data_IF_328912397888
#
_entry.id   IF_328912397888
#
_cell.length_a   1.000
_cell.length_b   1.000
_cell.length_c   1.000
_cell.angle_alpha   90.00
_cell.angle_beta   90.00
_cell.angle_gamma   90.00
#
_symmetry.space_group_name_H-M   'P 1'
#
loop_
_entity.id
_entity.type
_entity.pdbx_description
1 polymer ?
#
# COMPACT_ATOMS: atom_id res chain seq x y z
N UNK A 1 -6.62 -14.03 11.78
CA UNK A 1 -6.77 -12.67 11.77
C UNK A 1 -8.02 -12.58 10.89
N UNK A 2 -8.60 -11.44 11.84
CA UNK A 2 -10.31 -10.97 11.45
C UNK A 2 -10.44 -10.56 10.21
N UNK A 3 -11.34 -11.14 9.15
CA UNK A 3 -11.58 -10.54 7.51
C UNK A 3 -13.28 -10.25 7.84
N UNK A 4 -13.28 -9.42 6.74
CA UNK A 4 -14.89 -8.86 5.81
C UNK A 4 -14.85 -9.36 4.61
N UNK A 5 -15.47 -9.42 4.21
CA UNK A 5 -16.45 -9.91 2.90
C UNK A 5 -16.92 -8.45 2.65
N UNK A 6 -16.56 -7.87 1.16
CA UNK A 6 -16.90 -6.94 0.66
C UNK A 6 -17.15 -7.45 -0.75
N UNK A 7 -18.10 -6.89 -1.40
CA UNK A 7 -18.35 -7.56 -3.27
C UNK A 7 -17.95 -8.47 -3.45
N UNK A 8 -18.47 -9.67 -2.17
CA UNK A 8 -17.71 -11.19 -2.54
C UNK A 8 -16.26 -11.94 -2.66
N UNK A 9 -15.07 -10.67 -2.33
CA UNK A 9 -14.15 -10.59 -1.52
C UNK A 9 -13.62 -10.32 -0.33
N UNK A 10 -12.91 -11.17 0.10
CA UNK A 10 -12.16 -11.14 1.58
C UNK A 10 -11.03 -10.08 1.56
N UNK A 11 -11.29 -9.67 2.42
CA UNK A 11 -10.18 -8.05 3.09
C UNK A 11 -9.93 -8.17 4.66
N UNK A 12 -8.39 -8.27 4.85
CA UNK A 12 -8.34 -8.59 6.06
C UNK A 12 -8.08 -7.29 6.96
N UNK A 13 -9.37 -7.45 8.15
CA UNK A 13 -9.78 -6.00 8.88
C UNK A 13 -8.31 -5.09 9.47
N UNK A 14 -7.05 -5.65 9.33
CA UNK A 14 -5.79 -5.02 10.02
C UNK A 14 -5.39 -4.05 8.72
N UNK A 15 -5.73 -4.93 8.05
CA UNK A 15 -5.16 -3.74 6.37
C UNK A 15 -6.13 -3.08 5.84
N UNK A 16 -7.07 -2.66 5.95
CA UNK A 16 -8.63 -2.29 6.07
C UNK A 16 -8.57 -0.83 7.02
N UNK A 17 -7.23 -1.17 8.33
CA UNK A 17 -7.57 -0.09 9.14
C UNK A 17 -6.46 0.45 8.47
N UNK A 18 -5.06 -0.19 8.28
CA UNK A 18 -3.98 0.93 8.08
C UNK A 18 -3.84 1.42 6.79
N UNK A 19 -4.64 1.08 5.81
CA UNK A 19 -5.10 1.95 4.30
C UNK A 19 -5.82 3.16 5.10
N UNK A 20 -6.39 2.76 5.55
CA UNK A 20 -8.01 3.77 5.89
C UNK A 20 -7.55 4.96 7.20
N UNK A 21 -5.96 4.73 8.12
CA UNK A 21 -5.58 5.45 9.50
C UNK A 21 -7.00 5.43 10.07
N UNK A 22 -7.43 4.53 10.03
CA UNK A 22 -8.85 4.44 10.98
C UNK A 22 -8.86 3.39 11.99
N UNK A 23 -8.79 3.25 13.52
CA UNK A 23 -8.60 2.00 14.43
C UNK A 23 -10.32 1.88 14.54
N UNK A 24 -11.35 2.30 14.07
CA UNK A 24 -12.33 1.65 14.26
C UNK A 24 -13.01 2.23 12.66
N UNK A 25 -13.23 1.08 11.90
CA UNK A 25 -14.02 0.98 10.27
C UNK A 25 -15.29 0.99 10.06
N UNK A 26 -15.92 2.20 9.69
CA UNK A 26 -17.04 2.79 8.59
C UNK A 26 -16.82 1.49 7.47
N UNK A 27 -17.48 0.47 6.92
CA UNK A 27 -17.05 -0.32 5.91
C UNK A 27 -18.14 0.18 4.82
N UNK A 28 -19.25 0.88 4.64
CA UNK A 28 -19.66 1.02 4.21
C UNK A 28 -19.03 2.77 3.46
N UNK A 29 -17.99 2.83 3.99
CA UNK A 29 -16.97 4.34 3.43
C UNK A 29 -16.08 4.41 3.11
N UNK A 30 -15.28 2.76 2.75
CA UNK A 30 -14.55 2.43 2.17
C UNK A 30 -14.58 2.66 0.89
N UNK A 31 -13.46 3.44 0.48
CA UNK A 31 -13.41 3.92 -0.99
C UNK A 31 -13.05 2.74 -1.79
N UNK A 32 -13.44 2.45 -3.24
CA UNK A 32 -12.88 1.31 -3.98
C UNK A 32 -11.59 1.04 -4.15
N UNK A 33 -10.92 2.36 -4.33
CA UNK A 33 -9.61 2.63 -4.92
C UNK A 33 -8.90 1.65 -3.37
N UNK A 34 -9.52 2.34 -2.51
CA UNK A 34 -8.65 1.17 -0.95
C UNK A 34 -8.54 -0.21 -1.08
N UNK A 35 -9.75 -0.45 -1.48
CA UNK A 35 -10.13 -1.92 -1.26
C UNK A 35 -8.80 -2.86 -2.54
N UNK A 36 -9.18 -1.96 -4.11
CA UNK A 36 -8.06 -2.42 -4.86
C UNK A 36 -6.34 -2.73 -3.87
N UNK A 37 -5.98 -1.57 -3.64
CA UNK A 37 -5.14 -1.66 -2.41
C UNK A 37 -4.84 -2.49 -1.48
N UNK A 38 -5.96 -3.11 -0.67
CA UNK A 38 -5.76 -4.03 -0.02
C UNK A 38 -6.07 -5.41 -0.16
N UNK A 39 -6.28 -5.29 -1.36
CA UNK A 39 -5.95 -6.56 -2.47
C UNK A 39 -4.91 -7.26 -2.33
N UNK A 40 -3.61 -5.89 -3.08
CA UNK A 40 -2.57 -6.47 -3.60
C UNK A 40 -1.52 -6.45 -2.27
N UNK A 41 -2.44 -5.91 -1.24
CA UNK A 41 -1.22 -6.14 0.25
C UNK A 41 -2.04 -7.22 1.24
N UNK A 42 -2.91 -8.13 0.87
CA UNK A 42 -3.65 -9.22 1.73
C UNK A 42 -2.83 -9.62 1.23
N UNK A 43 -2.42 -9.79 -0.38
CA UNK A 43 -2.00 -10.83 -1.20
C UNK A 43 -0.87 -10.57 -2.46
N UNK A 44 0.33 -9.85 -1.54
CA UNK A 44 1.28 -9.56 -2.72
C UNK A 44 1.56 -9.84 -4.23
N UNK A 45 1.44 -11.79 -3.89
CA UNK A 45 1.85 -12.07 -5.23
C UNK A 45 0.36 -11.32 -6.17
N UNK A 46 -0.76 -11.10 -6.15
CA UNK A 46 -1.51 -10.78 -7.26
C UNK A 46 -1.00 -9.32 -7.57
N UNK A 47 0.16 -8.54 -6.78
CA UNK A 47 0.69 -7.48 -7.75
C UNK A 47 0.59 -7.59 -9.21
N UNK A 48 1.27 -7.80 -10.00
CA UNK A 48 0.88 -8.24 -11.33
C UNK A 48 -0.29 -8.16 -12.16
N UNK A 49 -1.25 -8.63 -11.38
CA UNK A 49 -2.73 -8.85 -12.36
C UNK A 49 -3.02 -7.54 -11.81
N UNK A 50 -3.06 -6.63 -10.66
CA UNK A 50 -3.69 -5.53 -10.35
C UNK A 50 -3.11 -4.32 -10.97
N UNK A 51 -1.56 -4.73 -12.07
CA UNK A 51 -1.27 -2.96 -12.68
C UNK A 51 -1.93 -2.37 -13.41
N UNK A 52 -3.01 -3.03 -14.33
CA UNK A 52 -3.84 -2.03 -14.94
C UNK A 52 -4.76 -1.46 -14.37
N UNK A 53 -5.36 -2.28 -13.16
CA UNK A 53 -6.68 -1.87 -12.41
C UNK A 53 -5.88 -0.35 -11.84
N UNK A 54 -4.82 -0.52 -10.98
CA UNK A 54 -3.99 0.49 -10.23
C UNK A 54 -4.00 1.79 -11.05
N UNK A 55 -3.17 1.57 -12.15
CA UNK A 55 -2.80 2.36 -13.11
C UNK A 55 -4.48 3.38 -13.39
N UNK A 56 -5.73 2.41 -13.72
CA UNK A 56 -6.86 2.77 -13.98
C UNK A 56 -7.41 3.80 -12.75
N UNK A 57 -7.25 3.76 -11.68
CA UNK A 57 -7.66 4.10 -10.53
C UNK A 57 -8.00 5.40 -10.36
N UNK A 58 -9.97 6.04 -9.92
CA UNK A 58 -9.96 7.42 -10.20
C UNK A 58 -9.34 7.48 -8.53
N UNK A 59 -9.25 8.68 -8.31
CA UNK A 59 -8.43 8.77 -7.15
C UNK A 59 -8.61 10.75 -6.77
N UNK A 60 -9.77 11.15 -6.26
CA UNK A 60 -10.01 12.25 -6.27
C UNK A 60 -8.89 12.88 -5.05
N UNK A 61 -8.23 12.65 -4.21
CA UNK A 61 -7.39 13.14 -3.28
C UNK A 61 -6.09 12.59 -3.56
N UNK A 62 -5.17 12.70 -4.11
CA UNK A 62 -4.14 12.06 -4.63
C UNK A 62 -3.22 11.91 -3.15
N UNK A 63 -2.78 13.00 -2.65
CA UNK A 63 -1.98 12.99 -1.17
C UNK A 63 -2.63 12.20 -0.16
N UNK A 64 -4.00 12.39 0.02
CA UNK A 64 -4.42 11.25 0.94
C UNK A 64 -4.43 10.01 0.78
N UNK A 65 -4.68 9.55 -0.80
CA UNK A 65 -4.26 7.80 -1.34
C UNK A 65 -2.86 7.98 -1.07
N UNK A 66 -1.65 8.37 -1.41
CA UNK A 66 -0.25 7.99 -1.63
C UNK A 66 -0.14 8.12 0.14
N UNK A 67 -0.54 8.82 1.16
CA UNK A 67 -0.52 8.49 2.64
C UNK A 67 -1.24 7.08 2.60
N UNK A 68 -2.08 6.46 2.41
CA UNK A 68 -2.48 5.41 2.41
C UNK A 68 -1.48 3.50 2.20
N UNK A 69 -0.77 4.05 1.14
CA UNK A 69 0.46 3.70 0.64
C UNK A 69 1.54 3.65 2.05
N UNK A 70 1.94 5.35 2.18
CA UNK A 70 2.75 5.36 3.17
C UNK A 70 2.58 5.12 4.55
N UNK A 71 1.35 4.81 4.97
CA UNK A 71 1.16 3.84 5.58
C UNK A 71 1.90 1.74 5.78
N UNK A 72 1.76 2.09 4.66
CA UNK A 72 1.97 0.56 4.67
C UNK A 72 3.54 0.42 4.66
N UNK A 73 4.02 1.17 4.09
CA UNK A 73 6.11 1.48 4.11
C UNK A 73 6.35 1.47 5.60
N UNK A 74 5.72 1.81 6.43
CA UNK A 74 5.66 2.35 8.03
C UNK A 74 5.55 1.27 8.50
N UNK A 75 3.88 0.64 8.34
CA UNK A 75 3.80 -0.84 9.09
C UNK A 75 4.91 -1.77 9.02
N UNK A 76 5.58 -1.72 7.54
CA UNK A 76 6.00 -3.23 6.96
C UNK A 76 7.32 -3.07 7.54
N UNK A 77 8.12 -1.89 7.95
CA UNK A 77 9.58 -1.37 8.27
C UNK A 77 9.58 -1.30 9.78
N UNK A 78 8.20 -1.20 10.29
CA UNK A 78 8.07 -1.54 11.99
C UNK A 78 8.15 -3.10 12.44
N UNK A 79 7.41 -3.62 11.52
CA UNK A 79 7.25 -5.21 11.92
C UNK A 79 8.40 -6.50 11.13
N UNK A 80 8.99 -5.23 10.39
CA UNK A 80 9.77 -6.53 9.66
C UNK A 80 10.49 -7.86 10.46
N UNK A 81 10.57 -7.83 11.61
CA UNK A 81 11.72 -8.76 12.14
C UNK A 81 10.06 -9.57 13.15
N UNK A 82 8.82 -9.37 12.77
CA UNK A 82 8.31 -10.33 13.65
C UNK A 82 7.42 -11.48 11.66
N UNK A 83 7.79 -10.99 10.81
CA UNK A 83 8.13 -11.86 9.51
C UNK A 83 8.29 -11.10 8.55
N UNK A 84 9.73 -11.50 8.29
CA UNK A 84 10.55 -10.41 7.22
C UNK A 84 9.96 -10.90 6.02
N UNK A 85 9.47 -11.92 5.62
CA UNK A 85 9.45 -12.67 4.00
C UNK A 85 7.90 -11.47 3.49
N UNK A 86 7.00 -11.45 4.55
CA UNK A 86 5.86 -10.98 4.40
C UNK A 86 5.84 -9.26 4.21
N UNK A 87 6.39 -9.12 5.27
CA UNK A 87 6.64 -7.35 5.34
C UNK A 87 7.79 -6.91 4.15
N UNK A 88 8.75 -7.41 4.15
CA UNK A 88 9.49 -7.19 2.84
C UNK A 88 8.55 -7.67 1.76
N UNK A 89 8.00 -8.18 1.13
CA UNK A 89 6.68 -8.04 0.00
C UNK A 89 5.54 -6.76 0.43
N UNK A 90 5.05 -6.88 1.32
CA UNK A 90 3.97 -5.54 1.33
C UNK A 90 4.77 -4.25 1.02
N UNK A 91 5.87 -4.18 2.16
CA UNK A 91 6.54 -3.03 1.70
C UNK A 91 6.73 -2.68 -0.07
N UNK A 92 7.65 -3.71 -0.92
CA UNK A 92 8.00 -3.71 -1.85
C UNK A 92 6.66 -3.44 -2.92
N UNK A 93 5.36 -4.30 -2.88
CA UNK A 93 4.43 -3.90 -3.24
C UNK A 93 3.45 -2.55 -2.97
N UNK A 94 3.59 -1.82 -1.63
CA UNK A 94 3.73 -0.59 -1.46
C UNK A 94 4.23 0.28 -2.37
N UNK A 95 5.43 0.42 -2.31
CA UNK A 95 6.23 1.17 -2.96
C UNK A 95 5.93 1.11 -4.52
N UNK A 96 6.47 0.11 -5.26
CA UNK A 96 5.81 0.19 -6.72
C UNK A 96 4.53 0.11 -7.21
N UNK A 97 3.21 -0.10 -6.55
CA UNK A 97 2.18 1.11 -5.85
C UNK A 97 2.35 2.58 -6.40
N UNK A 98 3.04 2.96 -5.66
CA UNK A 98 3.24 4.66 -5.40
C UNK A 98 3.84 5.00 -6.46
N UNK A 99 5.63 4.37 -6.68
CA UNK A 99 6.03 4.52 -8.31
C UNK A 99 5.13 4.66 -9.65
N UNK A 100 4.16 3.65 -9.52
CA UNK A 100 3.07 3.16 -10.44
C UNK A 100 2.03 4.58 -10.55
N UNK A 101 1.84 5.60 -9.79
CA UNK A 101 0.69 6.47 -9.69
C UNK A 101 1.39 8.13 -9.04
N UNK A 102 2.80 7.95 -8.78
CA UNK A 102 3.42 9.32 -8.49
C UNK A 102 4.81 9.26 -9.12
N UNK A 103 5.14 8.11 -9.62
CA UNK A 103 6.64 8.14 -10.02
C UNK A 103 7.51 8.72 -9.13
N UNK A 104 7.56 8.82 -8.26
CA UNK A 104 8.63 8.76 -7.12
C UNK A 104 8.08 8.69 -5.85
N UNK A 105 8.69 8.15 -4.83
CA UNK A 105 8.81 7.59 -3.55
C UNK A 105 8.36 8.69 -2.66
N UNK A 106 7.68 8.83 -1.70
CA UNK A 106 7.02 9.70 -0.13
C UNK A 106 8.39 9.54 0.17
N UNK A 107 8.73 8.18 0.41
CA UNK A 107 10.21 7.89 1.48
C UNK A 107 11.41 7.11 0.56
N UNK A 108 11.78 7.98 0.05
CA UNK A 108 13.47 8.02 -0.88
C UNK A 108 13.99 7.63 0.27
N UNK A 109 14.93 6.73 0.59
CA UNK A 109 15.65 6.74 1.80
C UNK A 109 16.77 7.67 0.73
N UNK A 110 17.35 8.87 1.44
CA UNK A 110 18.47 9.23 0.90
C UNK A 110 19.18 8.64 0.34
N UNK A 111 19.38 8.38 -0.72
CA UNK A 111 20.49 7.61 -1.69
C UNK A 111 20.79 8.12 -2.93
N UNK A 112 20.27 9.80 -3.28
CA UNK A 112 20.57 10.25 -4.38
C UNK A 112 21.16 11.45 -4.41
N UNK A 113 22.14 11.37 -3.03
CA UNK A 113 23.14 12.15 -2.87
C UNK A 113 24.78 11.60 -2.36
N UNK A 114 25.40 10.65 -2.64
CA UNK A 114 26.27 10.08 -3.13
C UNK A 114 27.36 9.96 -4.40
N UNK A 115 26.30 10.34 -5.28
CA UNK A 115 26.53 9.68 -6.48
C UNK A 115 26.98 10.94 -7.78
N UNK A 116 26.91 12.47 -7.56
CA UNK A 116 27.14 13.31 -7.99
C UNK A 116 28.26 14.75 -7.37
N UNK A 117 29.49 14.01 -6.84
CA UNK A 117 30.42 14.24 -6.61
C UNK A 117 31.82 13.23 -6.54
N UNK A 118 31.69 12.91 -7.72
CA UNK A 118 33.05 11.98 -8.23
C UNK A 118 32.70 12.16 -10.16
N UNK A 119 33.11 12.95 -10.37
CA UNK A 119 33.92 13.04 -11.82
C UNK A 119 33.88 14.17 -13.13
#
# INVERSE_FOLDING_TARGET
MNHININGKKYSLNTLKLLTGQKELDIEKIPDNILVIAQAIDDPDELPYLIETIKSLEIDNKEKFRFALFRVQIDAQLHMDEDLMRYQKCLFVSQVIEMLLYEELYFETVKKEEDEEEE
#
